data_IF_959163111670
#
_entry.id   IF_959163111670
#
_cell.length_a   1.000
_cell.length_b   1.000
_cell.length_c   1.000
_cell.angle_alpha   90.00
_cell.angle_beta   90.00
_cell.angle_gamma   90.00
#
_symmetry.space_group_name_H-M   'P 1'
#
loop_
_entity.id
_entity.type
_entity.pdbx_description
1 polymer ?
#
# COMPACT_ATOMS: atom_id res chain seq x y z
N UNK A 1 -12.27 -18.67 13.05
CA UNK A 1 -11.52 -17.96 12.93
C UNK A 1 -10.94 -17.30 11.73
N UNK A 2 -10.40 -18.35 11.00
CA UNK A 2 -10.24 -17.96 10.08
C UNK A 2 -10.30 -17.13 9.10
N UNK A 3 -11.82 -17.14 8.79
CA UNK A 3 -12.70 -15.84 7.86
C UNK A 3 -12.43 -14.95 9.12
N UNK A 4 -12.61 -14.79 9.78
CA UNK A 4 -12.18 -13.41 10.87
C UNK A 4 -11.26 -13.02 10.38
N UNK A 5 -10.03 -13.90 10.51
CA UNK A 5 -8.70 -12.97 10.47
C UNK A 5 -9.13 -12.39 9.06
N UNK A 6 -9.14 -13.37 7.62
CA UNK A 6 -8.96 -13.02 6.26
C UNK A 6 -9.90 -11.38 6.40
N UNK A 7 -10.66 -11.42 6.89
CA UNK A 7 -11.91 -10.58 6.98
C UNK A 7 -11.19 -9.01 7.44
N UNK A 8 -10.15 -8.79 8.52
CA UNK A 8 -9.44 -8.23 8.93
C UNK A 8 -8.72 -7.30 8.11
N UNK A 9 -7.93 -8.61 8.10
CA UNK A 9 -7.09 -8.48 6.50
C UNK A 9 -7.28 -7.29 5.62
N UNK A 10 -8.82 -7.83 4.82
CA UNK A 10 -8.99 -7.22 3.48
C UNK A 10 -9.52 -6.55 3.79
N UNK A 11 -9.84 -6.00 5.04
CA UNK A 11 -10.95 -4.76 5.22
C UNK A 11 -10.43 -3.73 6.53
N UNK A 12 -10.40 -4.31 7.65
CA UNK A 12 -9.98 -3.28 8.61
C UNK A 12 -8.44 -2.89 8.40
N UNK A 13 -7.12 -3.57 8.33
CA UNK A 13 -5.97 -3.06 7.80
C UNK A 13 -6.08 -2.56 6.63
N UNK A 14 -6.73 -3.39 5.51
CA UNK A 14 -6.84 -2.03 4.31
C UNK A 14 -7.44 -0.88 4.69
N UNK A 15 -8.71 -0.65 5.17
CA UNK A 15 -8.62 0.65 5.35
C UNK A 15 -7.83 1.70 6.09
N UNK A 16 -7.25 1.11 6.73
CA UNK A 16 -5.91 1.65 7.67
C UNK A 16 -5.34 2.21 7.06
N UNK A 17 -4.86 1.54 5.58
CA UNK A 17 -3.79 1.79 4.29
C UNK A 17 -4.28 3.39 4.04
N UNK A 18 -5.51 3.11 3.82
CA UNK A 18 -6.65 4.12 3.05
C UNK A 18 -6.08 5.34 3.73
N UNK A 19 -6.72 5.44 5.41
CA UNK A 19 -5.66 6.75 5.80
C UNK A 19 -4.63 6.86 6.08
N UNK A 20 -3.81 5.94 5.75
CA UNK A 20 -2.31 6.79 5.48
C UNK A 20 -2.45 7.19 3.96
N UNK A 21 -2.73 7.12 3.36
CA UNK A 21 -2.78 7.57 1.82
C UNK A 21 -2.98 8.73 2.09
N UNK A 22 -4.35 9.06 2.40
CA UNK A 22 -5.03 10.34 3.09
C UNK A 22 -4.37 10.85 3.77
N UNK A 23 -3.75 10.62 4.62
CA UNK A 23 -3.32 11.54 5.88
C UNK A 23 -2.10 12.11 4.99
N UNK A 24 -1.74 11.30 4.19
CA UNK A 24 -0.22 11.55 3.31
C UNK A 24 -0.46 12.71 2.12
N UNK A 25 -1.61 12.21 1.61
CA UNK A 25 -1.94 13.41 0.37
C UNK A 25 -2.20 14.54 0.99
N UNK A 26 -3.26 14.24 1.95
CA UNK A 26 -3.82 16.01 2.69
C UNK A 26 -2.67 16.99 3.34
N UNK A 27 -1.80 16.25 3.89
CA UNK A 27 -0.66 16.67 4.55
C UNK A 27 0.26 17.87 3.05
N UNK A 28 0.07 16.93 2.28
CA UNK A 28 0.91 17.50 1.11
C UNK A 28 -0.03 18.73 0.23
N UNK A 29 -1.14 18.78 0.47
CA UNK A 29 -2.43 19.64 -0.28
C UNK A 29 -3.13 19.75 -1.22
N UNK A 30 -3.23 18.26 -1.27
CA UNK A 30 -3.89 17.21 -2.24
C UNK A 30 -5.31 16.77 -1.94
N UNK A 31 -5.92 16.86 -3.00
CA UNK A 31 -7.29 16.38 -2.17
C UNK A 31 -8.04 14.78 -2.59
N UNK A 32 -7.97 13.92 -1.29
CA UNK A 32 -7.87 12.44 -1.48
C UNK A 32 -8.96 11.97 -2.51
N UNK A 33 -9.52 12.24 -3.39
CA UNK A 33 -10.35 11.93 -4.16
C UNK A 33 -9.96 11.36 -5.08
N UNK A 34 -8.23 11.93 -6.02
CA UNK A 34 -7.52 11.76 -6.90
C UNK A 34 -7.04 10.43 -6.23
N UNK A 35 -6.79 9.46 -4.97
CA UNK A 35 -6.71 8.26 -4.83
C UNK A 35 -7.90 7.16 -4.71
N UNK A 36 -9.11 7.72 -5.41
CA UNK A 36 -10.15 6.83 -5.06
C UNK A 36 -9.96 6.19 -6.67
N UNK A 37 -10.04 6.32 -7.54
CA UNK A 37 -9.98 5.99 -8.97
C UNK A 37 -8.86 4.61 -8.54
N UNK A 38 -7.33 4.75 -8.09
CA UNK A 38 -6.84 3.88 -8.13
C UNK A 38 -6.96 2.91 -7.18
N UNK A 39 -7.34 3.11 -5.97
CA UNK A 39 -8.09 2.07 -4.92
C UNK A 39 -9.61 1.70 -5.48
N UNK A 40 -10.15 2.06 -6.70
CA UNK A 40 -11.49 1.38 -7.13
C UNK A 40 -10.89 0.46 -8.25
N UNK A 41 -9.99 0.74 -8.94
CA UNK A 41 -8.97 0.16 -10.12
C UNK A 41 -8.92 -1.34 -9.39
N UNK A 42 -7.63 -1.41 -8.04
CA UNK A 42 -7.54 -2.70 -7.70
C UNK A 42 -8.41 -3.46 -6.81
N UNK A 43 -9.68 -2.95 -5.93
CA UNK A 43 -10.46 -3.76 -5.78
C UNK A 43 -11.59 -4.43 -7.16
N UNK A 44 -11.78 -3.54 -8.26
CA UNK A 44 -12.03 -4.60 -9.45
C UNK A 44 -11.32 -5.12 -10.16
N UNK A 45 -10.15 -5.33 -10.18
CA UNK A 45 -9.00 -6.16 -10.71
C UNK A 45 -9.24 -7.48 -9.78
N UNK A 46 -8.86 -7.26 -8.68
CA UNK A 46 -9.31 -8.74 -7.76
C UNK A 46 -10.45 -9.31 -7.57
N UNK A 47 -11.64 -8.96 -8.43
CA UNK A 47 -13.03 -9.61 -8.51
C UNK A 47 -13.26 -10.59 -9.95
N UNK A 48 -11.93 -10.58 -10.73
CA UNK A 48 -11.73 -11.27 -11.63
C UNK A 48 -10.55 -11.86 -12.02
N UNK A 49 -9.21 -11.49 -11.02
CA UNK A 49 -7.95 -12.07 -11.01
C UNK A 49 -7.31 -12.93 -9.36
N UNK A 50 -6.31 -13.81 -9.53
CA UNK A 50 -5.57 -13.59 -8.17
C UNK A 50 -5.16 -12.08 -7.70
N UNK A 51 -5.23 -12.07 -6.66
CA UNK A 51 -4.17 -10.95 -5.63
C UNK A 51 -2.87 -10.90 -6.14
N UNK A 52 -2.25 -12.02 -6.56
CA UNK A 52 -0.68 -12.17 -6.52
C UNK A 52 -0.98 -11.39 -8.14
N UNK A 53 -1.31 -11.97 -8.85
CA UNK A 53 -1.01 -11.78 -10.34
C UNK A 53 -1.64 -10.23 -10.63
N UNK A 54 -2.50 -8.97 -9.66
CA UNK A 54 -2.57 -7.77 -10.08
C UNK A 54 -1.40 -7.09 -9.35
N UNK A 55 -0.48 -7.96 -8.13
CA UNK A 55 0.40 -7.05 -7.05
C UNK A 55 1.35 -6.08 -8.38
N UNK A 56 1.56 -4.97 -8.04
CA UNK A 56 2.35 -4.16 -8.86
C UNK A 56 2.91 -2.94 -8.13
N UNK A 57 3.77 -2.32 -8.19
CA UNK A 57 4.27 -1.15 -7.90
C UNK A 57 6.07 -1.40 -7.59
N UNK A 58 6.77 -0.16 -7.42
CA UNK A 58 7.87 -0.43 -6.95
C UNK A 58 9.11 -1.72 -6.49
N UNK A 59 7.95 -2.37 -5.25
CA UNK A 59 7.78 -2.95 -4.38
C UNK A 59 8.56 -4.82 -5.28
N UNK A 60 7.78 -5.03 -6.13
CA UNK A 60 7.15 -6.18 -7.21
C UNK A 60 8.23 -6.26 -8.29
N UNK A 61 8.44 -4.84 -8.86
CA UNK A 61 9.49 -4.72 -10.16
C UNK A 61 10.83 -4.09 -9.66
N UNK A 62 11.22 -4.85 -8.28
CA UNK A 62 12.30 -4.48 -7.69
C UNK A 62 12.97 -2.98 -7.87
N UNK A 63 12.22 -1.96 -7.76
CA UNK A 63 12.94 -0.40 -7.75
C UNK A 63 13.49 0.55 -6.82
N UNK A 64 14.64 -0.03 -6.33
CA UNK A 64 14.72 0.24 -5.17
C UNK A 64 15.11 1.53 -5.09
N UNK A 65 15.74 2.57 -6.03
CA UNK A 65 15.60 3.90 -6.28
C UNK A 65 14.35 4.65 -5.99
N UNK A 66 13.52 3.96 -6.24
CA UNK A 66 11.98 4.54 -5.80
C UNK A 66 11.30 4.41 -4.36
N UNK A 67 11.82 3.14 -3.91
CA UNK A 67 12.18 2.69 -2.46
C UNK A 67 12.53 3.53 -1.81
N UNK A 68 14.04 3.83 -1.72
CA UNK A 68 14.66 4.74 -0.82
C UNK A 68 14.59 6.18 -0.90
N UNK A 69 13.36 6.71 -2.29
CA UNK A 69 13.02 7.83 -2.11
C UNK A 69 11.90 7.77 -1.20
N UNK A 70 10.80 7.16 -1.21
CA UNK A 70 9.93 7.09 -0.39
C UNK A 70 10.11 6.43 0.66
N UNK A 71 11.15 6.53 1.36
CA UNK A 71 12.02 6.24 3.17
C UNK A 71 12.05 7.15 3.43
N UNK A 72 12.97 7.64 2.36
CA UNK A 72 13.65 9.29 2.51
C UNK A 72 12.61 10.02 2.91
N UNK A 73 11.51 10.36 2.16
CA UNK A 73 10.11 10.99 2.72
C UNK A 73 9.45 10.88 3.68
N UNK A 74 9.94 9.63 3.91
CA UNK A 74 8.82 8.56 5.14
C UNK A 74 9.32 8.68 6.94
N UNK A 75 10.62 9.37 6.30
CA UNK A 75 11.57 8.96 7.55
C UNK A 75 11.53 9.38 9.25
N UNK A 76 10.43 10.60 9.03
CA UNK A 76 10.36 11.52 10.03
C UNK A 76 8.53 10.69 10.46
N UNK A 77 7.85 9.99 9.69
CA UNK A 77 6.50 9.74 9.91
C UNK A 77 6.30 8.21 10.46
N UNK A 78 5.31 8.13 11.52
CA UNK A 78 5.13 5.97 11.90
C UNK A 78 5.15 5.53 10.65
N UNK A 79 4.78 6.29 9.34
CA UNK A 79 4.15 4.64 7.97
C UNK A 79 5.79 4.31 7.58
N UNK A 80 6.76 4.41 7.84
CA UNK A 80 8.09 4.22 7.64
C UNK A 80 8.69 2.33 7.59
N UNK A 81 7.46 2.43 9.07
CA UNK A 81 7.73 0.93 9.31
C UNK A 81 7.05 0.18 9.01
N UNK A 82 5.57 0.35 8.49
CA UNK A 82 4.72 0.02 7.78
C UNK A 82 4.89 -0.34 6.46
N UNK A 83 5.29 0.53 5.56
CA UNK A 83 5.84 0.85 4.32
C UNK A 83 6.91 -0.50 4.05
N UNK A 84 8.25 -0.48 4.82
CA UNK A 84 9.09 -1.39 5.04
C UNK A 84 8.59 -2.93 5.42
N UNK A 85 7.66 -2.93 5.99
CA UNK A 85 7.02 -4.37 6.73
C UNK A 85 6.86 -5.35 5.51
N UNK A 86 5.68 -4.12 4.52
CA UNK A 86 4.97 -4.39 3.24
C UNK A 86 6.25 -4.51 2.13
N UNK A 87 6.52 -3.72 1.42
CA UNK A 87 7.52 -3.64 0.76
C UNK A 87 8.61 -5.17 0.96
N UNK A 88 8.92 -5.37 2.57
CA UNK A 88 9.74 -7.21 2.26
C UNK A 88 8.96 -7.89 2.05
N UNK A 89 7.63 -7.88 2.44
CA UNK A 89 6.68 -9.31 2.51
C UNK A 89 6.14 -9.39 0.84
N UNK A 90 6.16 -8.30 -0.03
CA UNK A 90 6.03 -7.93 -1.33
C UNK A 90 7.39 -8.95 -1.90
N UNK A 91 8.56 -8.36 -1.51
CA UNK A 91 9.30 -8.85 -2.35
C UNK A 91 10.65 -8.59 -1.44
N UNK A 92 10.94 -9.64 -0.64
CA UNK A 92 12.20 -10.10 0.45
C UNK A 92 13.56 -9.18 -0.09
N UNK A 93 13.60 -9.50 -1.03
CA UNK A 93 15.01 -9.23 -1.47
C UNK A 93 15.00 -7.54 -1.77
N UNK A 94 13.91 -6.66 -1.68
CA UNK A 94 13.74 -5.08 -1.01
C UNK A 94 13.80 -4.60 0.64
N UNK A 95 14.12 -3.54 0.31
CA UNK A 95 14.36 -3.00 1.37
C UNK A 95 15.46 -3.43 2.66
#
# INVERSE_FOLDING_TARGET
MALHIAAVFVNNFTNHLFKIGHDIIEENGFPFEVLKPLIAETVKKISFHNPADVQTGPAQRGDKNTIEKHLNFLEKTEYSEIYTVLTKKINPKMV
#
